data_IF_073880504820
#
_entry.id   IF_073880504820
#
_cell.length_a   1.000
_cell.length_b   1.000
_cell.length_c   1.000
_cell.angle_alpha   90.00
_cell.angle_beta   90.00
_cell.angle_gamma   90.00
#
_symmetry.space_group_name_H-M   'P 1'
#
loop_
_entity.id
_entity.type
_entity.pdbx_description
1 polymer ?
#
# COMPACT_ATOMS: atom_id res chain seq x y z
N UNK A 1 -20.47 -6.52 1.92
CA UNK A 1 -19.63 -7.95 1.93
C UNK A 1 -18.88 -7.24 0.59
N UNK A 2 -17.37 -7.58 0.41
CA UNK A 2 -16.49 -7.05 -0.45
C UNK A 2 -17.04 -7.97 -1.65
N UNK A 3 -17.52 -7.91 -2.69
CA UNK A 3 -17.44 -9.08 -3.73
C UNK A 3 -16.41 -9.98 -3.68
N UNK A 4 -16.03 -11.16 -4.18
CA UNK A 4 -14.68 -11.67 -4.55
C UNK A 4 -13.84 -11.48 -5.31
N UNK A 5 -14.46 -10.86 -7.04
CA UNK A 5 -14.42 -10.48 -7.67
C UNK A 5 -12.69 -9.50 -7.86
N UNK A 6 -12.65 -8.74 -6.85
CA UNK A 6 -11.17 -8.20 -6.71
C UNK A 6 -10.01 -9.11 -6.49
N UNK A 7 -10.20 -9.82 -5.19
CA UNK A 7 -9.28 -11.32 -5.34
C UNK A 7 -8.53 -11.38 -6.60
N UNK A 8 -9.21 -12.15 -7.57
CA UNK A 8 -9.00 -12.36 -8.88
C UNK A 8 -8.16 -11.64 -9.22
N UNK A 9 -8.91 -9.99 -9.61
CA UNK A 9 -8.03 -8.77 -10.18
C UNK A 9 -6.68 -9.13 -9.83
N UNK A 10 -6.41 -9.04 -8.83
CA UNK A 10 -5.34 -8.46 -7.87
C UNK A 10 -4.41 -9.54 -8.04
N UNK A 11 -4.99 -11.01 -8.01
CA UNK A 11 -3.97 -11.94 -8.58
C UNK A 11 -3.90 -11.79 -10.02
N UNK A 12 -4.27 -12.17 -10.54
CA UNK A 12 -3.75 -11.81 -12.56
C UNK A 12 -3.07 -10.83 -12.57
N UNK A 13 -2.93 -9.24 -11.98
CA UNK A 13 -2.53 -8.17 -12.24
C UNK A 13 -1.12 -8.10 -11.28
N UNK A 14 -0.61 -8.91 -10.35
CA UNK A 14 0.44 -9.21 -9.53
C UNK A 14 1.24 -10.31 -10.17
N UNK A 15 0.80 -11.42 -11.05
CA UNK A 15 1.31 -12.36 -11.43
C UNK A 15 1.97 -11.63 -13.32
N UNK A 16 1.61 -9.99 -13.58
CA UNK A 16 2.36 -9.69 -13.98
C UNK A 16 3.61 -8.90 -13.92
N UNK A 17 3.48 -8.55 -13.02
CA UNK A 17 4.72 -8.02 -12.43
C UNK A 17 5.58 -8.51 -11.23
N UNK A 18 5.34 -9.84 -10.90
CA UNK A 18 6.16 -10.74 -10.11
C UNK A 18 5.86 -11.95 -10.70
N UNK A 19 7.52 -12.87 -10.57
CA UNK A 19 7.03 -14.51 -10.77
C UNK A 19 5.91 -15.40 -9.75
N UNK A 20 5.55 -16.36 -10.89
CA UNK A 20 4.75 -17.19 -9.40
C UNK A 20 5.34 -17.87 -8.16
N UNK A 21 6.54 -18.11 -8.46
CA UNK A 21 6.83 -18.48 -7.14
C UNK A 21 7.19 -17.08 -6.00
N UNK A 22 7.69 -16.04 -6.69
CA UNK A 22 7.59 -15.03 -5.66
C UNK A 22 5.85 -14.94 -5.18
N UNK A 23 5.46 -14.93 -5.81
CA UNK A 23 3.81 -14.31 -5.50
C UNK A 23 2.57 -15.97 -4.55
N UNK A 24 3.10 -17.17 -4.68
CA UNK A 24 2.79 -18.15 -3.95
C UNK A 24 3.78 -17.52 -2.59
N UNK A 25 4.96 -17.49 -2.97
CA UNK A 25 5.52 -17.05 -1.23
C UNK A 25 5.10 -15.89 -0.65
N UNK A 26 4.46 -14.92 -1.51
CA UNK A 26 4.24 -14.00 -0.33
C UNK A 26 2.40 -14.21 -0.20
N UNK A 27 1.62 -14.87 -0.62
CA UNK A 27 0.10 -15.42 -0.68
C UNK A 27 0.37 -16.81 0.22
N UNK A 28 1.48 -17.54 0.93
CA UNK A 28 1.11 -18.87 2.15
C UNK A 28 1.65 -17.60 2.84
N UNK A 29 1.74 -18.82 3.90
CA UNK A 29 1.18 -18.55 5.75
C UNK A 29 1.89 -17.65 5.99
N UNK A 30 1.71 -16.84 7.52
CA UNK A 30 1.45 -15.88 7.68
C UNK A 30 1.31 -14.77 7.04
N UNK A 31 0.61 -14.68 6.82
CA UNK A 31 -0.45 -13.53 5.99
C UNK A 31 -0.70 -12.07 6.89
N UNK A 32 -0.94 -12.66 8.16
CA UNK A 32 -1.09 -11.25 8.80
C UNK A 32 0.41 -10.49 8.83
N UNK A 33 1.35 -11.21 9.23
CA UNK A 33 2.37 -10.20 9.34
C UNK A 33 2.95 -9.78 8.38
N UNK A 34 2.67 -10.74 7.00
CA UNK A 34 2.91 -10.27 5.63
C UNK A 34 2.56 -8.95 5.46
N UNK A 35 0.98 -8.63 5.65
CA UNK A 35 0.37 -7.41 5.53
C UNK A 35 0.85 -6.40 6.15
N UNK A 36 1.38 -6.64 8.04
CA UNK A 36 1.83 -5.65 8.19
C UNK A 36 3.24 -5.18 7.95
N UNK A 37 4.41 -6.06 7.37
CA UNK A 37 5.33 -5.74 6.67
C UNK A 37 5.10 -4.23 5.20
N UNK A 38 4.10 -4.75 4.21
CA UNK A 38 3.99 -4.70 3.75
C UNK A 38 2.96 -2.99 3.30
N UNK A 39 2.26 -3.26 4.46
CA UNK A 39 1.92 -1.67 5.19
C UNK A 39 2.77 -0.58 5.49
N UNK A 40 3.62 -1.32 5.99
CA UNK A 40 4.86 -0.45 6.62
C UNK A 40 5.88 0.09 5.24
N UNK A 41 6.32 -0.81 4.48
CA UNK A 41 6.77 -0.29 2.94
C UNK A 41 5.76 0.64 2.68
N UNK A 42 4.60 0.52 1.92
CA UNK A 42 3.87 1.50 1.86
C UNK A 42 3.98 2.59 2.14
N UNK A 43 3.45 2.76 3.56
CA UNK A 43 3.62 4.01 4.04
C UNK A 43 5.30 4.50 4.02
N UNK A 44 6.33 4.23 4.11
CA UNK A 44 7.79 4.69 4.19
C UNK A 44 7.65 5.32 2.58
N UNK A 45 7.11 4.41 1.50
CA UNK A 45 7.07 5.16 0.35
C UNK A 45 6.03 6.44 0.21
N UNK A 46 5.09 6.26 0.91
CA UNK A 46 4.07 7.81 1.06
C UNK A 46 4.66 8.96 1.34
N UNK A 47 5.66 8.55 2.50
CA UNK A 47 5.76 9.66 3.75
C UNK A 47 7.84 9.95 2.92
N UNK A 48 7.72 9.79 1.80
CA UNK A 48 9.78 9.72 1.42
C UNK A 48 10.32 10.33 0.30
N UNK A 49 10.23 11.65 0.49
CA UNK A 49 11.41 11.86 -0.96
C UNK A 49 12.83 11.44 -0.52
N UNK A 50 12.59 9.81 0.31
CA UNK A 50 14.16 9.08 0.10
C UNK A 50 13.75 7.42 -0.92
N UNK A 51 12.82 7.54 -0.87
CA UNK A 51 12.25 6.38 -1.71
C UNK A 51 13.01 6.20 -3.14
N UNK A 52 13.00 7.47 -3.65
CA UNK A 52 13.26 7.76 -5.15
C UNK A 52 15.03 6.89 -5.30
N UNK A 53 15.84 7.34 -4.11
CA UNK A 53 17.74 6.80 -4.66
C UNK A 53 17.81 5.85 -4.09
N UNK A 54 16.65 4.79 -3.67
CA UNK A 54 16.99 3.72 -3.70
C UNK A 54 16.54 2.43 -4.24
N UNK A 55 15.65 2.90 -5.23
CA UNK A 55 14.42 2.34 -5.96
C UNK A 55 15.38 1.79 -7.53
N UNK A 56 16.24 2.80 -7.77
CA UNK A 56 16.98 2.87 -9.45
C UNK A 56 17.96 2.35 -10.13
N UNK A 57 19.08 2.15 -8.85
CA UNK A 57 19.90 1.87 -9.50
C UNK A 57 20.85 0.33 -8.40
N UNK A 58 20.83 0.65 -7.17
CA UNK A 58 21.81 -0.30 -6.36
C UNK A 58 21.18 -0.40 -4.97
N UNK A 59 20.47 -1.42 -4.40
CA UNK A 59 20.48 -1.26 -2.79
C UNK A 59 21.94 -1.27 -1.88
N UNK A 60 22.78 -0.59 -2.49
CA UNK A 60 23.94 -0.46 -1.71
C UNK A 60 23.40 0.39 -0.31
N UNK A 61 23.13 0.01 0.58
CA UNK A 61 23.48 0.65 1.86
C UNK A 61 22.65 1.47 2.53
N UNK A 62 21.13 1.94 2.75
CA UNK A 62 20.59 2.78 3.46
C UNK A 62 19.14 2.75 3.73
N UNK A 63 18.91 1.48 3.72
CA UNK A 63 17.35 1.16 3.90
C UNK A 63 17.62 0.00 5.46
N UNK A 64 18.16 0.45 6.26
CA UNK A 64 17.86 -0.33 7.19
C UNK A 64 16.70 -0.82 7.58
N UNK A 65 15.76 0.10 7.24
CA UNK A 65 14.32 -0.80 7.52
C UNK A 65 13.68 -1.76 6.41
N UNK A 66 14.28 -2.34 5.54
CA UNK A 66 14.47 -3.39 4.92
C UNK A 66 15.02 -5.00 5.90
N UNK A 67 16.13 -4.31 6.67
CA UNK A 67 16.56 -5.52 7.03
C UNK A 67 15.86 -6.31 8.36
N UNK A 68 14.33 -5.42 8.56
CA UNK A 68 13.47 -6.60 9.14
C UNK A 68 12.29 -7.15 8.85
N UNK A 69 12.22 -6.85 7.51
CA UNK A 69 10.67 -6.96 6.48
C UNK A 69 11.21 -8.49 5.93
N UNK A 70 10.38 -9.41 6.08
CA UNK A 70 10.50 -10.76 5.79
C UNK A 70 11.18 -10.70 4.74
N UNK A 71 12.05 -11.56 4.11
CA UNK A 71 12.59 -11.98 2.87
C UNK A 71 11.69 -12.07 1.38
N UNK A 72 10.39 -12.82 1.82
CA UNK A 72 9.37 -12.95 1.07
C UNK A 72 8.69 -11.52 0.82
N UNK A 73 8.39 -10.31 1.44
CA UNK A 73 7.88 -8.93 1.31
C UNK A 73 8.61 -8.50 0.52
N UNK A 74 9.91 -8.22 1.02
CA UNK A 74 11.20 -7.73 0.01
C UNK A 74 11.47 -8.05 -1.88
N UNK A 75 11.31 -9.51 -1.56
CA UNK A 75 11.56 -9.71 -3.13
C UNK A 75 10.36 -9.64 -3.97
N UNK A 76 9.30 -9.61 -3.18
CA UNK A 76 7.91 -8.78 -3.90
C UNK A 76 8.11 -7.51 -4.50
N UNK A 77 8.15 -7.00 -3.23
CA UNK A 77 8.67 -5.36 -3.49
C UNK A 77 9.53 -5.19 -4.24
N UNK A 78 10.83 -5.57 -4.34
CA UNK A 78 11.88 -5.57 -5.82
C UNK A 78 11.37 -6.31 -7.12
N UNK A 79 10.66 -7.12 -6.96
CA UNK A 79 10.15 -7.63 -8.08
C UNK A 79 8.98 -6.70 -9.09
N UNK A 80 8.11 -6.23 -8.03
CA UNK A 80 7.23 -5.50 -8.47
C UNK A 80 7.54 -4.05 -8.60
N UNK A 81 8.46 -3.56 -8.04
CA UNK A 81 9.66 -2.24 -8.23
C UNK A 81 10.64 -2.19 -10.19
N UNK A 82 10.96 -3.09 -10.56
CA UNK A 82 11.89 -3.83 -11.32
C UNK A 82 10.97 -3.80 -12.72
N UNK A 83 9.87 -3.95 -12.72
CA UNK A 83 8.69 -4.12 -13.75
C UNK A 83 7.66 -3.00 -14.16
N UNK A 84 8.37 -1.96 -13.29
CA UNK A 84 7.39 -0.62 -13.79
C UNK A 84 8.62 0.67 -14.55
N UNK A 85 8.04 1.28 -15.01
CA UNK A 85 9.22 2.18 -15.88
C UNK A 85 9.40 2.83 -14.66
N UNK A 86 10.69 3.84 -14.85
CA UNK A 86 11.68 4.34 -13.88
C UNK A 86 10.66 5.14 -12.99
N UNK A 87 11.09 5.73 -12.00
CA UNK A 87 9.97 5.78 -10.51
C UNK A 87 10.27 7.57 -11.04
N UNK A 88 9.13 8.03 -11.80
CA UNK A 88 8.58 9.36 -11.24
C UNK A 88 7.62 9.38 -10.05
N UNK A 89 7.27 10.34 -9.24
CA UNK A 89 6.39 10.18 -8.62
C UNK A 89 5.41 9.11 -8.40
N UNK A 90 4.65 9.61 -9.26
CA UNK A 90 3.07 8.81 -9.45
C UNK A 90 3.31 6.91 -9.98
N UNK A 91 4.52 6.88 -10.24
CA UNK A 91 5.06 5.56 -10.01
C UNK A 91 5.31 5.01 -8.75
N UNK A 92 5.94 5.36 -7.70
CA UNK A 92 6.28 4.93 -6.73
C UNK A 92 4.48 5.35 -5.66
N UNK A 93 3.54 5.97 -6.22
CA UNK A 93 2.40 5.92 -5.45
C UNK A 93 1.41 4.91 -6.36
N UNK A 94 1.76 4.19 -7.42
CA UNK A 94 1.45 3.16 -7.35
C UNK A 94 1.93 1.47 -6.89
N UNK A 95 3.24 1.91 -6.78
CA UNK A 95 3.96 0.68 -5.97
C UNK A 95 3.65 0.62 -4.79
N UNK A 96 3.45 1.70 -3.85
CA UNK A 96 2.49 1.78 -2.33
C UNK A 96 1.20 1.14 -2.68
N UNK A 97 0.31 1.72 -3.31
CA UNK A 97 -0.45 0.85 -3.42
C UNK A 97 -0.61 -0.29 -3.76
N UNK A 98 -0.30 -1.12 -4.58
CA UNK A 98 -0.07 -2.36 -4.92
C UNK A 98 0.71 -3.11 -3.71
N UNK A 99 1.50 -2.73 -3.00
CA UNK A 99 1.93 -3.12 -1.85
C UNK A 99 0.59 -3.89 -0.63
N UNK A 100 -0.32 -2.28 -0.59
CA UNK A 100 -1.63 -2.42 0.13
C UNK A 100 -2.16 -3.21 -0.53
N UNK A 101 -2.72 -2.93 -1.58
CA UNK A 101 -3.89 -4.36 -2.18
C UNK A 101 -3.68 -5.43 -1.98
N UNK A 102 -2.19 -6.13 -2.16
CA UNK A 102 -1.98 -7.13 -1.91
C UNK A 102 -1.68 -7.82 -0.26
N UNK A 103 -1.36 -6.69 0.81
CA UNK A 103 -1.76 -6.55 2.02
C UNK A 103 -3.34 -7.30 2.27
N UNK A 104 -4.11 -6.63 1.55
CA UNK A 104 -5.61 -6.26 1.59
C UNK A 104 -5.86 -7.93 1.33
N UNK A 105 -5.31 -8.23 -0.39
CA UNK A 105 -5.89 -9.89 -0.64
C UNK A 105 -5.12 -10.90 0.99
N UNK A 106 -3.85 -10.59 1.40
CA UNK A 106 -3.25 -11.39 2.35
C UNK A 106 -4.14 -11.71 3.38
N UNK A 107 -4.82 -10.43 3.96
CA UNK A 107 -6.12 -10.33 5.27
C UNK A 107 -7.26 -11.39 4.79
N UNK A 108 -7.61 -10.99 3.48
CA UNK A 108 -8.98 -11.58 3.11
C UNK A 108 -8.80 -13.09 2.73
N UNK A 109 -7.69 -13.58 2.55
CA UNK A 109 -7.44 -15.42 2.01
C UNK A 109 -7.17 -15.85 3.54
N UNK A 110 -7.04 -15.06 4.72
CA UNK A 110 -6.64 -15.50 6.19
C UNK A 110 -8.26 -16.01 6.84
N UNK A 111 -9.41 -14.58 6.08
CA UNK A 111 -10.61 -15.27 6.75
C UNK A 111 -10.39 -13.71 7.67
N UNK A 112 -9.72 -12.88 7.70
CA UNK A 112 -9.74 -11.77 8.78
C UNK A 112 -10.56 -10.88 8.76
N UNK A 113 -11.29 -10.51 9.44
CA UNK A 113 -12.56 -8.40 9.51
C UNK A 113 -11.12 -7.75 8.68
N UNK A 114 -11.66 -6.90 7.36
CA UNK A 114 -10.63 -6.12 7.06
C UNK A 114 -10.47 -4.84 7.50
N UNK A 115 -11.75 -4.79 8.05
CA UNK A 115 -11.98 -3.25 9.27
C UNK A 115 -10.47 -3.23 10.16
N UNK A 116 -10.04 -4.90 10.83
CA UNK A 116 -9.17 -4.72 11.33
C UNK A 116 -7.63 -5.07 10.51
N UNK A 117 -7.68 -5.11 9.34
CA UNK A 117 -6.66 -5.11 8.14
C UNK A 117 -5.97 -4.24 8.22
N UNK A 118 -4.83 -4.25 8.32
CA UNK A 118 -3.87 -2.71 9.06
C UNK A 118 -3.47 -2.00 7.65
N UNK A 119 -2.93 -3.13 6.34
CA UNK A 119 -3.15 -2.75 4.94
C UNK A 119 -4.77 -2.02 4.92
N UNK A 120 -5.36 -2.37 5.11
CA UNK A 120 -7.03 -1.93 4.27
C UNK A 120 -7.16 -0.44 4.94
N UNK A 121 -6.61 -0.47 6.57
CA UNK A 121 -6.91 0.95 6.98
C UNK A 121 -6.08 1.94 6.46
N UNK A 122 -4.72 1.28 6.07
CA UNK A 122 -3.56 2.97 6.11
C UNK A 122 -4.77 2.85 4.41
N UNK A 123 -4.74 2.09 3.31
CA UNK A 123 -5.36 2.23 2.08
C UNK A 123 -6.40 3.39 2.45
N UNK A 124 -7.58 2.87 3.01
CA UNK A 124 -8.19 3.70 3.27
C UNK A 124 -8.13 5.11 3.47
N UNK A 125 -7.00 5.00 4.68
CA UNK A 125 -6.53 6.52 5.48
C UNK A 125 -5.96 7.55 4.71
N UNK A 126 -5.60 7.05 3.82
CA UNK A 126 -4.32 7.33 2.45
C UNK A 126 -5.15 8.40 1.40
N UNK A 127 -6.36 7.02 1.27
CA UNK A 127 -7.22 7.63 0.16
C UNK A 127 -8.42 8.65 0.57
N UNK A 128 -8.44 8.78 1.79
CA UNK A 128 -9.79 9.41 2.80
C UNK A 128 -9.04 10.67 3.16
N UNK A 129 -8.02 11.11 3.62
CA UNK A 129 -6.92 12.24 3.90
C UNK A 129 -7.56 13.24 3.52
N UNK A 130 -7.24 13.53 2.35
CA UNK A 130 -7.73 15.19 1.92
C UNK A 130 -8.72 14.87 1.03
N UNK A 131 -9.99 13.89 1.16
CA UNK A 131 -11.38 14.31 0.92
C UNK A 131 -12.15 14.93 2.80
N UNK A 132 -11.15 14.08 3.47
CA UNK A 132 -11.77 14.42 4.93
C UNK A 132 -11.23 16.17 5.51
N UNK A 133 -10.44 16.52 5.52
CA UNK A 133 -9.94 17.61 4.99
C UNK A 133 -10.79 19.10 4.43
N UNK A 134 -10.95 18.52 3.11
CA UNK A 134 -11.93 19.26 2.72
C UNK A 134 -13.23 19.41 3.14
N UNK A 135 -13.96 18.39 3.36
CA UNK A 135 -15.37 18.68 4.38
C UNK A 135 -15.03 19.04 5.43
N UNK A 136 -13.78 18.63 6.40
CA UNK A 136 -13.98 19.65 7.69
C UNK A 136 -13.68 21.00 7.66
N UNK A 137 -12.95 21.15 6.43
CA UNK A 137 -12.62 22.99 5.87
C UNK A 137 -14.50 23.19 5.40
N UNK A 138 -14.97 22.33 4.65
CA UNK A 138 -16.23 22.96 4.35
C UNK A 138 -17.60 23.18 5.38
N UNK A 139 -17.49 22.40 6.30
CA UNK A 139 -17.70 22.29 7.45
C UNK A 139 -17.98 23.57 8.77
N UNK A 140 -16.85 23.81 8.59
CA UNK A 140 -15.93 24.93 9.45
C UNK A 140 -16.76 26.13 8.48
N UNK A 141 -16.80 26.71 7.38
CA UNK A 141 -17.39 27.74 6.75
C UNK A 141 -18.48 27.58 6.55
N UNK A 142 -19.48 26.29 6.60
CA UNK A 142 -20.80 26.44 7.04
C UNK A 142 -21.04 27.00 8.30
N UNK A 143 -20.20 26.80 9.26
CA UNK A 143 -20.45 27.30 10.28
C UNK A 143 -20.39 28.87 10.69
N UNK A 144 -19.18 29.39 9.51
CA UNK A 144 -19.28 30.93 9.71
C UNK A 144 -20.42 31.59 8.97
N UNK A 145 -20.89 30.75 7.48
CA UNK A 145 -21.79 31.20 7.15
C UNK A 145 -23.35 31.31 8.19
N UNK A 146 -23.41 30.28 8.70
CA UNK A 146 -24.63 30.67 10.01
C UNK A 146 -24.61 31.79 10.98
N UNK A 147 -23.49 32.15 11.25
CA UNK A 147 -23.49 33.33 11.75
C UNK A 147 -23.53 34.75 11.00
N UNK A 148 -23.16 34.71 9.71
CA UNK A 148 -23.91 36.02 8.61
C UNK A 148 -25.25 36.29 8.14
N UNK A 149 -26.39 35.23 8.40
CA UNK A 149 -27.23 35.41 8.44
C UNK A 149 -28.32 35.92 9.51
N UNK A 150 -27.37 36.33 10.73
CA UNK A 150 -27.81 37.07 12.02
C UNK A 150 -27.58 38.47 11.82
#
# INVERSE_FOLDING_TARGET
MISGAWQDAVTHRANQYVSEDTWLQVTSRRRHRKCTLLAEMASAIFNGKDAIHGFVGSVAGEVAFLFGAGRVVKTFAQELASRLPLPMDTELVAVARALQVTGVLLCSLNGDDLTRCRCFIDLALTETKENAGNLLTAAMNDWVNLKAVT
#
